data_IF_156335160773
#
_entry.id   IF_156335160773
#
_cell.length_a   1.000
_cell.length_b   1.000
_cell.length_c   1.000
_cell.angle_alpha   90.00
_cell.angle_beta   90.00
_cell.angle_gamma   90.00
#
_symmetry.space_group_name_H-M   'P 1'
#
loop_
_entity.id
_entity.type
_entity.pdbx_description
1 polymer ?
#
# COMPACT_ATOMS: atom_id res chain seq x y z
N UNK A 1 6.92 -16.50 14.99
CA UNK A 1 6.48 -15.09 15.12
C UNK A 1 6.94 -14.69 13.77
N UNK A 2 6.64 -13.74 13.73
CA UNK A 2 6.57 -12.99 12.28
C UNK A 2 8.39 -12.65 11.63
N UNK A 3 8.43 -12.53 10.59
CA UNK A 3 9.78 -12.46 10.16
C UNK A 3 10.02 -10.96 9.93
N UNK A 4 10.76 -10.30 10.21
CA UNK A 4 11.10 -8.72 9.99
C UNK A 4 11.76 -8.68 8.87
N UNK A 5 12.21 -9.66 8.02
CA UNK A 5 12.72 -9.62 6.64
C UNK A 5 11.47 -9.09 5.49
N UNK A 6 11.95 -8.22 4.64
CA UNK A 6 10.90 -7.83 3.74
C UNK A 6 10.62 -8.46 2.72
N UNK A 7 8.93 -8.84 2.25
CA UNK A 7 9.11 -9.57 0.87
C UNK A 7 9.07 -8.97 -0.15
N UNK A 8 9.95 -9.33 -1.52
CA UNK A 8 10.12 -8.57 -2.57
C UNK A 8 9.30 -9.36 -3.86
N UNK A 9 8.66 -8.55 -4.20
CA UNK A 9 8.23 -9.25 -5.48
C UNK A 9 8.39 -7.77 -6.93
N UNK A 10 8.58 -8.49 -7.66
CA UNK A 10 8.68 -7.64 -9.25
C UNK A 10 7.31 -7.51 -9.45
N UNK A 11 7.08 -6.65 -10.51
CA UNK A 11 5.76 -6.17 -11.09
C UNK A 11 6.07 -5.87 -12.59
N UNK A 12 5.84 -6.45 -13.73
CA UNK A 12 6.21 -5.68 -14.67
C UNK A 12 5.19 -5.93 -15.61
N UNK A 13 5.18 -4.39 -16.11
CA UNK A 13 4.42 -3.37 -17.31
C UNK A 13 4.67 -4.03 -18.50
N UNK A 14 3.88 -3.21 -19.71
CA UNK A 14 4.28 -3.41 -20.87
C UNK A 14 5.43 -2.75 -21.46
N UNK A 15 5.91 -3.10 -22.19
CA UNK A 15 7.45 -2.06 -22.57
C UNK A 15 8.59 -2.63 -22.00
N UNK A 16 8.51 -3.72 -21.39
CA UNK A 16 9.74 -4.07 -21.36
C UNK A 16 10.48 -3.74 -19.55
N UNK A 17 9.32 -2.62 -18.79
CA UNK A 17 9.57 -2.30 -17.75
C UNK A 17 9.49 -2.77 -16.65
N UNK A 18 9.63 -2.94 -15.73
CA UNK A 18 9.53 -3.38 -14.48
C UNK A 18 9.54 -2.19 -12.84
N UNK A 19 8.89 -2.78 -12.13
CA UNK A 19 9.14 -2.20 -10.57
C UNK A 19 9.47 -3.06 -9.49
N UNK A 20 10.00 -2.89 -8.51
CA UNK A 20 10.08 -3.68 -7.50
C UNK A 20 8.83 -3.13 -5.96
N UNK A 21 8.06 -4.42 -5.79
CA UNK A 21 7.44 -3.72 -4.99
C UNK A 21 7.92 -4.57 -3.50
N UNK A 22 8.33 -4.26 -2.50
CA UNK A 22 8.40 -4.55 -0.98
C UNK A 22 7.25 -4.55 -0.14
N UNK A 23 7.00 -5.30 0.53
CA UNK A 23 6.13 -5.64 1.66
C UNK A 23 6.91 -4.78 2.68
N UNK A 24 5.81 -3.93 3.79
CA UNK A 24 6.71 -3.62 5.14
C UNK A 24 5.42 -4.22 6.20
N UNK A 25 6.31 -5.37 6.67
CA UNK A 25 5.91 -5.65 7.82
C UNK A 25 5.68 -5.40 9.12
N UNK A 26 4.55 -5.47 9.07
CA UNK A 26 4.14 -5.15 11.26
C UNK A 26 4.25 -3.27 11.34
N UNK A 27 4.00 -2.90 10.12
CA UNK A 27 3.73 -1.34 10.52
C UNK A 27 2.44 -0.76 11.07
N UNK A 28 1.77 -1.44 11.05
CA UNK A 28 0.69 -1.18 11.83
C UNK A 28 0.61 -1.28 13.50
N UNK A 29 0.86 -1.94 14.17
CA UNK A 29 1.67 -1.90 15.52
C UNK A 29 2.27 -1.58 16.15
N UNK A 30 2.58 0.02 15.77
CA UNK A 30 4.40 0.73 16.50
C UNK A 30 5.64 -0.14 16.15
N UNK A 31 5.41 -0.17 14.22
CA UNK A 31 6.73 -0.75 14.15
C UNK A 31 8.15 0.38 14.15
N UNK A 32 7.72 1.27 14.66
CA UNK A 32 8.52 2.53 14.88
C UNK A 32 9.49 2.59 16.11
N UNK A 33 8.95 1.41 16.88
CA UNK A 33 9.46 1.14 17.90
C UNK A 33 9.79 -0.01 18.36
N UNK A 34 9.91 -1.00 17.22
CA UNK A 34 10.30 -2.20 17.06
C UNK A 34 11.55 -2.00 16.26
N UNK A 35 12.92 -2.01 17.27
CA UNK A 35 14.02 -1.88 17.08
C UNK A 35 15.04 -3.40 16.48
N UNK A 36 14.05 -4.40 15.96
CA UNK A 36 13.94 -5.38 15.06
C UNK A 36 14.77 -4.83 13.60
N UNK A 37 13.87 -4.51 13.34
CA UNK A 37 14.23 -3.88 11.86
C UNK A 37 15.45 -3.90 10.86
N UNK A 38 16.12 -3.68 11.73
CA UNK A 38 17.74 -3.56 10.95
C UNK A 38 17.68 -2.41 10.26
N UNK A 39 19.45 -1.96 9.91
CA UNK A 39 19.50 -1.25 8.52
C UNK A 39 18.95 -1.01 7.53
N UNK A 40 19.32 -2.22 7.09
CA UNK A 40 19.07 -3.17 5.74
C UNK A 40 17.66 -2.78 5.27
N UNK A 41 17.29 -3.51 6.18
CA UNK A 41 15.18 -3.20 6.17
C UNK A 41 14.98 -1.88 6.36
N UNK A 42 15.74 -0.60 6.75
CA UNK A 42 15.48 0.65 6.84
C UNK A 42 15.73 1.26 5.28
N UNK A 43 16.89 0.77 4.99
CA UNK A 43 17.39 1.15 3.67
C UNK A 43 16.57 0.95 2.61
N UNK A 44 15.83 -0.21 2.55
CA UNK A 44 15.07 -0.69 1.38
C UNK A 44 13.45 0.36 1.36
N UNK A 45 13.37 0.66 2.52
CA UNK A 45 12.35 1.26 2.67
C UNK A 45 12.30 2.83 2.59
N UNK A 46 13.53 3.17 2.79
CA UNK A 46 13.67 4.73 2.33
C UNK A 46 13.76 4.90 1.20
N UNK A 47 14.42 4.04 0.81
CA UNK A 47 14.51 4.15 -1.49
C UNK A 47 12.98 4.12 -1.78
N UNK A 48 12.41 3.46 -1.36
CA UNK A 48 10.80 3.68 -1.84
C UNK A 48 10.44 4.86 -2.59
N UNK A 49 9.83 4.94 -3.82
CA UNK A 49 9.71 6.27 -4.17
C UNK A 49 7.47 6.16 -4.48
N UNK A 50 7.18 5.53 -4.05
CA UNK A 50 5.64 5.65 -3.56
C UNK A 50 5.38 4.17 -3.12
N UNK A 51 4.43 4.70 -1.78
CA UNK A 51 3.81 4.02 -1.23
C UNK A 51 2.13 3.81 -1.51
N UNK A 52 1.71 1.93 -1.15
CA UNK A 52 0.45 1.70 -1.46
C UNK A 52 0.04 1.41 -0.25
N UNK A 53 -1.22 1.78 0.36
CA UNK A 53 -1.84 1.30 1.43
C UNK A 53 -2.94 0.40 0.76
N UNK A 54 -2.68 -0.79 1.02
CA UNK A 54 -3.47 -1.86 0.80
C UNK A 54 -4.38 -2.28 2.32
N UNK A 55 -6.22 -1.82 1.82
CA UNK A 55 -6.72 -2.27 2.78
C UNK A 55 -7.84 -3.54 2.71
N UNK A 56 -8.21 -3.74 3.90
CA UNK A 56 -9.54 -4.60 3.69
C UNK A 56 -10.79 -3.87 3.61
N UNK A 57 -11.15 -3.54 2.01
CA UNK A 57 -12.48 -3.05 2.11
C UNK A 57 -13.63 -3.15 2.62
N UNK A 58 -13.68 -4.64 3.00
CA UNK A 58 -14.73 -5.32 3.34
C UNK A 58 -15.04 -5.25 4.95
N UNK A 59 -13.68 -5.22 5.55
CA UNK A 59 -13.73 -5.06 7.13
C UNK A 59 -13.99 -6.11 7.73
N UNK A 60 -13.77 -7.10 7.27
CA UNK A 60 -13.96 -8.91 6.95
C UNK A 60 -13.17 -9.19 8.52
N UNK A 61 -12.63 -8.39 9.26
CA UNK A 61 -11.85 -9.09 10.37
C UNK A 61 -11.97 -8.05 11.36
N UNK A 62 -13.23 -7.58 11.00
CA UNK A 62 -13.86 -6.64 11.81
C UNK A 62 -13.02 -5.14 12.26
N UNK A 63 -12.34 -4.51 11.01
CA UNK A 63 -11.79 -3.69 10.95
C UNK A 63 -12.06 -2.46 10.35
N UNK A 64 -11.92 -1.25 10.33
CA UNK A 64 -12.50 -0.10 9.74
C UNK A 64 -11.68 0.15 8.85
N UNK A 65 -11.50 0.30 7.56
CA UNK A 65 -10.40 0.80 6.58
C UNK A 65 -10.23 2.36 6.72
N UNK A 66 -11.34 3.13 7.44
CA UNK A 66 -11.14 4.42 7.25
C UNK A 66 -10.24 4.94 8.80
N UNK A 67 -10.22 4.38 9.89
CA UNK A 67 -9.41 4.06 10.71
C UNK A 67 -7.92 3.13 10.06
N UNK A 68 -8.28 2.66 9.40
CA UNK A 68 -6.69 1.48 9.23
C UNK A 68 -5.61 2.38 8.61
N UNK A 69 -6.34 3.31 7.52
CA UNK A 69 -5.58 4.19 6.59
C UNK A 69 -5.12 5.95 7.39
N UNK A 70 -5.91 6.34 8.53
CA UNK A 70 -5.40 6.97 9.59
C UNK A 70 -4.04 5.82 10.26
N UNK A 71 -4.41 5.22 10.78
CA UNK A 71 -3.43 4.64 11.56
C UNK A 71 -2.05 4.08 10.74
N UNK A 72 -2.30 3.74 9.91
CA UNK A 72 -1.12 4.06 8.80
C UNK A 72 -0.57 4.31 8.42
N UNK A 73 -0.93 5.92 8.02
CA UNK A 73 -0.51 7.34 7.63
C UNK A 73 0.38 7.47 8.90
N UNK A 74 -0.32 7.46 10.17
CA UNK A 74 0.30 7.84 11.14
C UNK A 74 1.77 7.17 11.61
N UNK A 75 1.40 5.99 11.63
CA UNK A 75 3.03 5.19 11.86
C UNK A 75 3.92 5.38 10.81
N UNK A 76 3.53 5.38 9.42
CA UNK A 76 4.62 5.90 8.75
C UNK A 76 4.94 7.20 8.87
N UNK A 77 4.74 7.85 9.51
CA UNK A 77 5.28 9.44 9.65
C UNK A 77 6.65 9.45 10.74
N UNK A 78 5.64 8.77 11.50
CA UNK A 78 6.16 8.15 13.02
C UNK A 78 7.59 7.94 13.03
N UNK A 79 7.47 6.85 11.76
CA UNK A 79 8.66 5.92 11.39
C UNK A 79 9.74 6.90 10.99
N UNK A 80 8.99 7.07 9.66
CA UNK A 80 10.20 8.50 8.99
C UNK A 80 9.07 9.27 8.43
N UNK A 81 9.48 10.54 8.68
CA UNK A 81 8.93 11.59 7.79
C UNK A 81 9.48 11.86 6.57
N UNK A 82 10.50 11.44 6.27
CA UNK A 82 10.64 11.39 3.91
C UNK A 82 9.78 10.41 4.09
N UNK A 83 10.05 9.09 4.23
CA UNK A 83 9.14 7.80 3.62
C UNK A 83 7.34 9.02 3.95
N UNK A 84 6.83 9.49 4.62
CA UNK A 84 5.79 10.00 4.94
C UNK A 84 5.41 10.75 3.52
N UNK A 85 6.39 11.82 3.47
CA UNK A 85 6.07 12.72 2.34
C UNK A 85 6.54 12.28 0.30
N UNK A 86 6.52 10.62 0.46
CA UNK A 86 6.33 9.90 -0.72
C UNK A 86 4.98 10.20 -1.67
N UNK A 87 4.79 10.31 -2.69
CA UNK A 87 3.40 9.84 -3.42
C UNK A 87 3.03 8.60 -2.73
N UNK A 88 1.94 8.67 -2.33
CA UNK A 88 0.84 7.19 -1.90
C UNK A 88 -0.63 7.30 -2.67
N UNK A 89 -1.11 6.02 -2.80
CA UNK A 89 -2.52 5.21 -2.83
C UNK A 89 -3.00 4.78 -2.21
N UNK A 90 -4.21 4.23 -2.43
CA UNK A 90 -5.10 3.29 -1.55
C UNK A 90 -5.33 2.53 -2.67
N UNK A 91 -4.86 0.93 -2.11
CA UNK A 91 -5.99 0.25 -3.11
C UNK A 91 -6.99 -0.80 -2.48
N UNK A 92 -8.02 -0.75 -2.71
CA UNK A 92 -9.15 -1.02 -1.15
C UNK A 92 -9.66 -2.87 -1.86
N UNK A 93 -8.80 -3.63 -1.44
CA UNK A 93 -8.86 -4.93 -1.61
C UNK A 93 -10.24 -5.50 -1.19
N UNK A 94 -10.34 -6.45 -1.84
CA UNK A 94 -11.44 -7.72 -1.15
C UNK A 94 -13.04 -7.28 -1.63
N UNK A 95 -12.90 -6.64 -2.53
CA UNK A 95 -14.20 -6.19 -3.39
C UNK A 95 -15.16 -7.31 -3.60
N UNK A 96 -14.75 -8.08 -3.80
CA UNK A 96 -15.54 -9.33 -3.79
C UNK A 96 -16.19 -10.04 -3.04
N UNK A 97 -15.96 -8.79 -1.38
CA UNK A 97 -17.03 -9.25 -0.37
C UNK A 97 -18.11 -8.91 0.24
N UNK A 98 -18.84 -9.04 0.53
CA UNK A 98 -20.38 -8.09 0.67
C UNK A 98 -19.80 -7.15 1.65
N UNK A 99 -20.29 -6.31 1.55
CA UNK A 99 -20.43 -5.02 2.21
C UNK A 99 -18.86 -3.92 1.35
N UNK A 100 -18.47 -4.50 0.70
CA UNK A 100 -17.12 -3.70 0.27
C UNK A 100 -17.15 -2.66 -0.74
N UNK A 101 -18.52 -2.83 -1.33
CA UNK A 101 -18.98 -1.62 -2.30
C UNK A 101 -19.61 -0.08 -1.32
N UNK A 102 -20.39 -0.43 -0.45
CA UNK A 102 -20.98 0.59 0.47
C UNK A 102 -19.89 1.38 1.73
N UNK A 103 -18.68 0.28 2.16
CA UNK A 103 -17.52 0.93 2.49
C UNK A 103 -16.58 2.00 1.74
N UNK A 104 -16.53 1.23 0.48
CA UNK A 104 -15.78 2.43 -0.55
C UNK A 104 -17.01 3.60 -0.16
N UNK A 105 -17.69 3.23 -0.98
CA UNK A 105 -18.36 4.64 -1.22
C UNK A 105 -18.24 5.77 -0.07
N UNK A 106 -18.43 5.21 1.23
CA UNK A 106 -17.75 5.88 2.66
C UNK A 106 -16.51 6.23 2.65
N UNK A 107 -15.64 5.27 2.52
CA UNK A 107 -14.16 5.69 2.59
C UNK A 107 -14.00 7.34 1.41
N UNK A 108 -14.42 7.05 0.12
CA UNK A 108 -14.66 8.05 -0.98
C UNK A 108 -14.98 9.11 -0.29
N UNK A 109 -16.25 9.23 0.69
CA UNK A 109 -16.63 10.56 0.97
C UNK A 109 -15.78 11.00 2.08
N UNK A 110 -15.00 10.34 3.21
CA UNK A 110 -14.25 10.48 4.01
C UNK A 110 -13.14 10.89 3.75
N UNK A 111 -12.63 10.63 2.21
CA UNK A 111 -10.75 10.78 1.42
C UNK A 111 -11.59 11.32 0.16
N UNK A 112 -12.06 12.61 0.01
CA UNK A 112 -12.17 12.60 -1.69
C UNK A 112 -11.45 12.82 -2.46
N UNK A 113 -10.00 13.43 -1.65
CA UNK A 113 -8.56 13.74 -2.84
C UNK A 113 -7.96 12.75 -2.81
N UNK A 114 -8.16 11.06 -1.90
CA UNK A 114 -7.14 9.93 -1.64
C UNK A 114 -7.70 9.50 -3.06
N UNK A 115 -6.77 9.11 -4.21
CA UNK A 115 -6.26 8.06 -4.54
C UNK A 115 -6.53 6.86 -4.76
N UNK A 116 -7.66 6.05 -5.61
CA UNK A 116 -7.95 4.59 -4.54
C UNK A 116 -8.09 3.57 -5.85
N UNK A 117 -7.71 2.62 -5.59
CA UNK A 117 -7.93 1.44 -6.89
C UNK A 117 -8.36 0.59 -5.88
N UNK A 118 -9.83 0.18 -6.97
CA UNK A 118 -11.03 -1.07 -6.52
C UNK A 118 -9.91 -2.33 -7.02
N UNK A 119 -10.39 -3.48 -6.34
CA UNK A 119 -9.66 -4.41 -6.63
C UNK A 119 -10.02 -5.40 -5.65
N UNK A 120 -9.71 -7.07 -6.75
CA UNK A 120 -9.69 -8.36 -5.63
C UNK A 120 -8.87 -9.19 -5.90
N UNK A 121 -7.70 -9.01 -5.03
CA UNK A 121 -6.99 -9.95 -5.30
C UNK A 121 -6.74 -11.60 -5.40
N UNK A 122 -8.46 -11.76 -5.19
CA UNK A 122 -8.54 -13.01 -5.07
C UNK A 122 -8.91 -14.00 -6.41
N UNK A 123 -9.84 -12.68 -7.17
CA UNK A 123 -10.71 -12.93 -8.39
C UNK A 123 -9.84 -12.06 -9.22
N UNK A 124 -8.55 -11.58 -8.98
CA UNK A 124 -7.84 -11.17 -10.15
C UNK A 124 -8.33 -9.74 -10.90
N UNK A 125 -9.93 -9.10 -10.39
CA UNK A 125 -10.40 -8.20 -10.74
C UNK A 125 -9.68 -7.08 -10.12
N UNK A 126 -9.53 -5.29 -11.30
CA UNK A 126 -8.79 -4.46 -10.58
C UNK A 126 -7.18 -4.27 -11.01
N UNK A 127 -6.48 -5.65 -11.06
CA UNK A 127 -5.15 -5.98 -11.46
C UNK A 127 -4.37 -4.67 -11.91
N UNK A 128 -5.39 -5.09 -13.52
CA UNK A 128 -5.02 -4.31 -14.70
C UNK A 128 -4.72 -2.67 -14.25
N UNK A 129 -5.85 -1.97 -13.59
CA UNK A 129 -5.76 -0.71 -12.60
C UNK A 129 -4.56 -0.50 -11.92
N UNK A 130 -4.29 -1.41 -10.97
CA UNK A 130 -3.17 -1.16 -10.20
C UNK A 130 -1.91 -1.26 -10.80
N UNK A 131 -1.59 -1.84 -12.13
CA UNK A 131 -0.55 -2.27 -12.74
C UNK A 131 -0.29 -0.61 -13.22
N UNK A 132 -1.66 -0.06 -14.08
CA UNK A 132 -1.59 1.50 -15.02
C UNK A 132 -1.26 2.49 -13.69
N UNK A 133 -1.71 2.47 -12.69
CA UNK A 133 -1.21 3.51 -11.25
C UNK A 133 0.17 3.30 -11.41
N UNK A 134 0.66 2.49 -11.01
CA UNK A 134 2.03 1.92 -10.37
C UNK A 134 2.96 2.20 -11.76
N UNK A 135 2.80 1.87 -13.03
CA UNK A 135 3.24 2.54 -13.58
C UNK A 135 3.32 3.65 -13.88
N UNK A 136 2.12 4.60 -13.57
CA UNK A 136 2.19 6.29 -13.78
C UNK A 136 3.49 6.69 -12.71
N UNK A 137 3.27 6.03 -11.75
CA UNK A 137 4.13 7.02 -10.55
C UNK A 137 5.64 6.30 -10.46
N UNK A 138 5.74 5.47 -10.92
CA UNK A 138 6.92 4.77 -11.43
C UNK A 138 7.47 4.60 -12.18
N UNK A 139 6.96 3.75 -13.37
CA UNK A 139 7.68 3.56 -14.82
C UNK A 139 8.02 4.86 -15.32
N UNK A 140 7.40 5.83 -14.88
CA UNK A 140 8.21 7.32 -15.58
C UNK A 140 9.49 7.33 -14.81
N UNK A 141 10.21 7.01 -14.08
CA UNK A 141 11.48 7.13 -13.43
C UNK A 141 12.17 6.22 -13.86
N UNK A 142 12.21 5.28 -14.69
CA UNK A 142 13.04 4.61 -15.27
C UNK A 142 13.60 4.51 -16.93
N UNK A 143 13.02 6.21 -17.18
CA UNK A 143 13.12 6.32 -18.70
C UNK A 143 14.87 7.09 -18.65
N UNK A 144 15.50 6.68 -17.66
CA UNK A 144 16.96 7.68 -17.82
C UNK A 144 17.77 6.92 -17.48
#
# INVERSE_FOLDING_TARGET
FTTLQPIIGVVEFNSFRRCVVADIPGIIEGAHRNRGLGHEFLRHITRCKVLVFVLDMAGSEGRDPIEDLQNLRTEIKLYSEDLAKQPWFVVANKMDLEGAEDNLASFRLRFPKVDVVPLSALNGDGIAQLKSKLDQLVGYKFVH
#
